data_IF_381770230814
#
_entry.id   IF_381770230814
#
_cell.length_a   1.000
_cell.length_b   1.000
_cell.length_c   1.000
_cell.angle_alpha   90.00
_cell.angle_beta   90.00
_cell.angle_gamma   90.00
#
_symmetry.space_group_name_H-M   'P 1'
#
loop_
_entity.id
_entity.type
_entity.pdbx_description
1 polymer ?
#
# COMPACT_ATOMS: atom_id res chain seq x y z
N UNK A 1 27.82 8.33 -14.07
CA UNK A 1 27.36 8.15 -12.86
C UNK A 1 28.18 7.55 -11.92
N UNK A 2 28.92 8.00 -10.75
CA UNK A 2 30.40 7.17 -10.16
C UNK A 2 29.23 6.57 -9.20
N UNK A 3 29.85 5.81 -8.31
CA UNK A 3 29.34 4.94 -6.96
C UNK A 3 29.79 5.63 -5.89
N UNK A 4 28.75 5.96 -5.31
CA UNK A 4 28.61 6.52 -4.04
C UNK A 4 29.57 5.74 -3.07
N UNK A 5 30.85 6.37 -2.82
CA UNK A 5 31.94 5.57 -1.87
C UNK A 5 31.78 5.68 -0.69
N UNK A 6 31.68 4.34 -0.42
CA UNK A 6 30.98 3.55 1.40
C UNK A 6 31.83 4.18 2.25
N UNK A 7 32.24 5.24 2.46
CA UNK A 7 33.17 5.48 3.98
C UNK A 7 33.14 4.72 4.92
N UNK A 8 31.55 4.14 5.53
CA UNK A 8 31.91 3.13 6.23
C UNK A 8 32.53 2.30 6.62
N UNK A 9 32.95 1.74 5.06
CA UNK A 9 33.36 0.14 4.85
C UNK A 9 34.99 0.64 4.59
N UNK A 10 35.47 1.80 4.26
CA UNK A 10 36.93 2.40 3.99
C UNK A 10 37.15 2.12 5.71
N UNK A 11 36.41 2.47 6.33
CA UNK A 11 36.46 3.35 8.04
C UNK A 11 36.35 1.87 9.14
N UNK A 12 35.80 0.70 8.83
CA UNK A 12 35.94 -0.92 8.82
C UNK A 12 37.12 -1.38 8.40
N UNK A 13 37.53 -1.47 6.92
CA UNK A 13 38.79 -1.99 6.85
C UNK A 13 39.89 -1.16 7.69
N UNK A 14 40.03 -0.38 7.75
CA UNK A 14 41.04 0.62 8.06
C UNK A 14 41.34 0.32 9.72
N UNK A 15 39.62 0.13 11.12
CA UNK A 15 40.02 0.11 11.78
C UNK A 15 40.52 -1.72 11.84
N UNK A 16 39.85 -2.70 11.30
CA UNK A 16 40.78 -4.27 11.01
C UNK A 16 41.93 -4.32 11.10
N UNK A 17 42.38 -3.43 9.65
CA UNK A 17 44.06 -3.32 9.62
C UNK A 17 44.33 -2.86 10.98
N UNK A 18 44.17 -2.12 11.73
CA UNK A 18 44.69 -1.36 12.89
C UNK A 18 44.97 -2.22 13.81
N UNK A 19 43.59 -3.02 14.28
CA UNK A 19 43.74 -4.06 14.85
C UNK A 19 44.42 -5.14 15.08
N UNK A 20 44.99 -5.65 13.32
CA UNK A 20 45.81 -6.31 13.20
C UNK A 20 47.19 -6.10 13.32
N UNK A 21 47.41 -4.51 12.80
CA UNK A 21 49.12 -4.67 13.27
C UNK A 21 48.99 -4.52 14.68
N UNK A 22 48.31 -3.96 15.48
CA UNK A 22 48.34 -4.06 16.85
C UNK A 22 48.52 -5.53 17.01
N UNK A 23 47.99 -6.51 16.64
CA UNK A 23 47.95 -7.70 17.32
C UNK A 23 49.18 -8.50 17.07
N UNK A 24 49.99 -8.19 15.75
CA UNK A 24 50.82 -8.19 15.05
C UNK A 24 52.04 -7.74 15.68
N UNK A 25 52.22 -6.67 15.86
CA UNK A 25 53.08 -6.28 16.54
C UNK A 25 53.67 -6.99 18.12
N UNK A 26 52.59 -6.59 18.96
CA UNK A 26 52.83 -7.54 19.79
C UNK A 26 53.03 -8.85 20.25
N UNK A 27 52.40 -9.34 18.95
CA UNK A 27 52.59 -11.32 18.89
C UNK A 27 54.10 -11.07 18.31
N UNK A 28 54.44 -10.57 17.84
CA UNK A 28 56.03 -10.10 17.96
C UNK A 28 57.59 -9.57 18.78
N UNK A 29 56.31 -8.66 19.93
CA UNK A 29 57.07 -8.60 21.00
C UNK A 29 57.57 -9.45 22.22
N UNK A 30 56.02 -10.47 21.71
CA UNK A 30 56.06 -11.43 22.60
C UNK A 30 56.99 -12.82 22.17
N UNK A 31 56.89 -12.43 20.89
CA UNK A 31 58.09 -14.05 20.88
C UNK A 31 59.37 -13.40 20.71
N UNK A 32 59.50 -12.23 20.63
CA UNK A 32 61.36 -11.70 21.04
C UNK A 32 61.74 -11.76 22.22
N UNK A 33 60.22 -11.50 23.16
CA UNK A 33 60.65 -11.98 24.65
C UNK A 33 60.98 -13.18 24.80
N UNK A 34 59.82 -13.85 24.25
CA UNK A 34 60.46 -15.75 24.42
C UNK A 34 61.88 -16.46 24.20
N UNK A 35 62.40 -15.55 23.00
CA UNK A 35 63.44 -16.10 22.26
C UNK A 35 65.03 -15.43 23.18
N UNK A 36 64.52 -14.22 24.04
CA UNK A 36 65.72 -13.69 24.92
C UNK A 36 65.93 -14.37 26.00
N UNK A 37 64.76 -15.05 26.53
CA UNK A 37 64.74 -15.67 27.82
C UNK A 37 64.00 -16.89 28.19
N UNK A 38 64.40 -18.20 27.26
CA UNK A 38 62.88 -18.97 27.68
C UNK A 38 62.78 -20.06 28.57
N UNK A 39 63.48 -19.55 30.14
CA UNK A 39 63.10 -19.65 31.54
C UNK A 39 62.18 -19.24 32.15
N UNK A 40 61.96 -18.01 31.49
CA UNK A 40 61.00 -17.03 31.59
C UNK A 40 59.36 -17.13 31.43
N UNK A 41 59.16 -18.32 30.12
CA UNK A 41 58.18 -19.04 29.88
C UNK A 41 56.69 -18.22 30.05
N UNK A 42 55.86 -17.71 29.19
CA UNK A 42 54.94 -17.29 28.67
C UNK A 42 53.99 -18.00 30.14
N UNK A 43 53.75 -16.88 30.83
CA UNK A 43 53.04 -17.20 32.15
C UNK A 43 51.34 -17.55 31.72
N UNK A 44 50.83 -18.84 32.19
CA UNK A 44 49.29 -18.96 32.15
C UNK A 44 47.96 -18.09 31.75
N UNK A 45 48.37 -17.32 32.96
CA UNK A 45 47.81 -16.05 33.53
C UNK A 45 47.86 -14.94 32.30
N UNK A 46 49.12 -14.80 31.65
CA UNK A 46 49.14 -13.82 30.72
C UNK A 46 48.77 -14.45 29.06
N UNK A 47 48.64 -15.47 29.03
CA UNK A 47 48.11 -16.13 28.27
C UNK A 47 46.86 -16.11 28.09
N UNK A 48 46.02 -16.68 29.50
CA UNK A 48 44.38 -16.02 29.70
C UNK A 48 44.01 -15.15 29.77
N UNK A 49 45.01 -13.68 29.92
CA UNK A 49 44.51 -12.67 29.52
C UNK A 49 44.56 -12.45 27.97
N UNK A 50 44.85 -12.80 27.31
CA UNK A 50 45.24 -12.40 25.75
C UNK A 50 44.02 -13.17 24.93
N UNK A 51 43.73 -14.25 25.60
CA UNK A 51 42.40 -15.20 24.98
C UNK A 51 41.00 -14.56 25.46
N UNK A 52 41.02 -13.87 26.35
CA UNK A 52 40.34 -12.77 26.68
C UNK A 52 40.02 -11.57 26.03
N UNK A 53 41.25 -10.74 25.57
CA UNK A 53 41.22 -9.43 24.98
C UNK A 53 40.79 -9.70 23.45
N UNK A 54 41.07 -10.69 22.93
CA UNK A 54 40.70 -10.92 22.02
C UNK A 54 39.51 -11.39 21.77
N UNK A 55 38.99 -12.32 22.40
CA UNK A 55 37.56 -12.91 22.53
C UNK A 55 36.59 -11.47 22.76
N UNK A 56 36.87 -10.91 23.62
CA UNK A 56 35.97 -9.46 23.63
C UNK A 56 35.43 -8.40 22.19
N UNK A 57 37.02 -8.32 21.73
CA UNK A 57 37.03 -7.48 20.47
C UNK A 57 36.58 -8.28 19.45
N UNK A 58 36.55 -9.66 19.30
CA UNK A 58 35.44 -10.51 18.46
C UNK A 58 34.55 -10.31 18.65
N UNK A 59 33.79 -10.40 19.93
CA UNK A 59 32.43 -10.30 20.32
C UNK A 59 31.61 -9.02 19.83
N UNK A 60 32.98 -7.79 19.72
CA UNK A 60 32.28 -6.34 19.82
C UNK A 60 32.02 -6.53 18.18
N UNK A 61 32.43 -6.76 17.66
CA UNK A 61 32.68 -6.80 15.97
C UNK A 61 31.48 -8.11 15.43
N UNK A 62 31.20 -8.96 16.24
CA UNK A 62 30.45 -9.95 15.66
C UNK A 62 28.81 -9.33 16.02
N UNK A 63 28.83 -9.13 17.44
CA UNK A 63 27.48 -8.19 17.43
C UNK A 63 27.61 -6.91 16.54
N UNK A 64 28.59 -5.91 16.30
CA UNK A 64 27.81 -5.18 15.26
C UNK A 64 27.11 -5.66 13.64
N UNK A 65 28.09 -6.63 13.47
CA UNK A 65 27.61 -7.34 12.41
C UNK A 65 26.74 -8.19 11.99
N UNK A 66 25.97 -8.70 13.14
CA UNK A 66 24.86 -9.19 13.48
C UNK A 66 23.82 -7.72 13.63
N UNK A 67 24.18 -7.14 14.30
CA UNK A 67 23.01 -5.80 14.46
C UNK A 67 22.79 -4.71 13.64
N UNK A 68 23.68 -4.72 12.69
CA UNK A 68 23.74 -3.85 11.43
C UNK A 68 22.60 -5.10 10.44
N UNK A 69 23.09 -6.25 9.95
CA UNK A 69 22.14 -7.08 9.32
C UNK A 69 20.71 -7.17 9.42
N UNK A 70 20.51 -7.27 11.25
CA UNK A 70 19.02 -7.45 11.70
C UNK A 70 18.65 -6.29 11.41
N UNK A 71 19.19 -4.83 11.44
CA UNK A 71 18.19 -3.52 11.43
C UNK A 71 18.13 -2.92 10.21
N UNK A 72 19.32 -4.17 8.97
CA UNK A 72 18.70 -3.76 7.33
C UNK A 72 17.73 -4.66 7.26
N UNK A 73 17.61 -5.84 7.78
CA UNK A 73 16.70 -6.85 7.10
C UNK A 73 15.17 -6.61 8.18
N UNK A 74 15.39 -5.69 9.01
CA UNK A 74 13.88 -5.34 9.86
C UNK A 74 13.40 -4.03 9.39
N UNK A 75 14.41 -3.20 9.11
CA UNK A 75 13.88 -2.10 8.14
C UNK A 75 13.23 -2.81 6.64
N UNK A 76 13.95 -3.18 6.08
CA UNK A 76 13.31 -3.70 4.52
C UNK A 76 12.16 -4.79 4.90
N UNK A 77 11.67 -5.76 5.65
CA UNK A 77 10.51 -6.00 6.54
C UNK A 77 9.53 -4.69 6.56
N UNK A 78 9.89 -3.91 7.09
CA UNK A 78 8.72 -2.44 7.30
C UNK A 78 8.40 -1.90 6.48
N UNK A 79 9.26 -2.06 5.83
CA UNK A 79 9.09 -1.04 4.36
C UNK A 79 8.48 -2.17 3.27
N UNK A 80 8.43 -3.38 3.33
CA UNK A 80 7.61 -4.70 2.50
C UNK A 80 6.67 -4.19 3.20
N UNK A 81 5.87 -5.03 4.79
CA UNK A 81 4.52 -4.62 5.30
C UNK A 81 3.88 -3.69 4.77
N UNK A 82 4.59 -2.23 4.87
CA UNK A 82 3.60 -1.04 4.85
C UNK A 82 3.35 -0.68 3.58
N UNK A 83 3.96 -1.60 2.11
CA UNK A 83 3.65 -1.56 0.49
C UNK A 83 2.76 -2.40 0.41
N UNK A 84 2.56 -3.83 1.35
CA UNK A 84 1.74 -4.86 1.40
C UNK A 84 0.16 -4.47 1.52
N UNK A 85 0.05 -4.03 2.84
CA UNK A 85 -0.81 -2.79 3.74
C UNK A 85 -1.36 -1.84 2.75
N UNK A 86 -0.63 -1.28 1.93
CA UNK A 86 -1.27 0.13 0.83
C UNK A 86 -1.90 -0.81 -0.17
N UNK A 87 -0.98 -1.43 -0.54
CA UNK A 87 -1.56 -2.51 -1.53
C UNK A 87 -2.70 -3.25 -1.65
N UNK A 88 -2.89 -3.87 -0.23
CA UNK A 88 -4.39 -4.24 0.20
C UNK A 88 -5.12 -3.12 0.30
N UNK A 89 -5.14 -1.92 0.84
CA UNK A 89 -6.04 -0.82 0.85
C UNK A 89 -6.65 -0.72 -0.29
N UNK A 90 -5.70 0.02 -1.46
CA UNK A 90 -6.15 0.33 -2.87
C UNK A 90 -6.90 -1.02 -3.69
N UNK A 91 -6.41 -1.71 -3.34
CA UNK A 91 -7.63 -3.05 -3.65
C UNK A 91 -9.05 -3.30 -3.50
N UNK A 92 -9.00 -3.10 -1.84
CA UNK A 92 -10.14 -2.71 -1.18
C UNK A 92 -11.16 -1.78 -1.37
N UNK A 93 -10.45 -0.70 -1.85
CA UNK A 93 -11.00 0.92 -2.58
C UNK A 93 -11.39 0.59 -3.97
N UNK A 94 -10.88 -0.53 -4.53
CA UNK A 94 -11.05 -0.90 -6.05
C UNK A 94 -12.53 -1.65 -5.95
N UNK A 95 -12.33 -2.65 -4.92
CA UNK A 95 -13.29 -3.18 -4.81
C UNK A 95 -15.17 -2.86 -4.80
N UNK A 96 -14.64 -1.72 -3.81
CA UNK A 96 -15.70 -1.17 -3.42
C UNK A 96 -16.66 0.10 -4.26
N UNK A 97 -15.66 0.18 -5.22
CA UNK A 97 -15.56 1.40 -6.23
C UNK A 97 -16.38 0.50 -7.86
N UNK A 98 -15.72 -0.46 -7.88
CA UNK A 98 -16.28 -1.79 -8.85
C UNK A 98 -17.77 -2.08 -8.81
N UNK A 99 -17.79 -2.47 -7.19
CA UNK A 99 -19.59 -2.45 -6.91
C UNK A 99 -20.35 -1.63 -7.38
N UNK A 100 -20.02 -0.32 -6.98
CA UNK A 100 -20.73 1.30 -7.22
C UNK A 100 -20.66 1.35 -8.67
N UNK A 101 -19.97 0.75 -9.80
CA UNK A 101 -19.81 1.29 -10.79
C UNK A 101 -20.88 0.16 -11.48
N UNK A 102 -21.16 -1.44 -11.34
CA UNK A 102 -21.75 -2.16 -11.77
C UNK A 102 -23.04 -2.00 -11.13
N UNK A 103 -23.18 -1.14 -9.88
CA UNK A 103 -24.75 -1.18 -9.58
C UNK A 103 -25.37 -0.52 -10.03
N UNK A 104 -24.07 0.95 -10.65
CA UNK A 104 -25.06 1.96 -11.66
C UNK A 104 -25.38 1.26 -13.33
N UNK A 105 -24.77 0.15 -13.42
CA UNK A 105 -25.11 -0.58 -14.38
C UNK A 105 -26.45 -1.08 -14.59
N UNK A 106 -26.56 -1.42 -13.50
CA UNK A 106 -27.80 -2.56 -12.96
C UNK A 106 -29.09 -1.39 -13.31
N UNK A 107 -29.08 -0.31 -12.43
CA UNK A 107 -29.68 0.96 -12.37
C UNK A 107 -30.20 1.37 -14.15
N UNK A 108 -29.40 1.70 -14.60
CA UNK A 108 -29.28 2.10 -15.94
C UNK A 108 -29.86 1.11 -17.10
N UNK A 109 -29.81 -0.33 -16.43
CA UNK A 109 -30.30 -1.55 -17.38
C UNK A 109 -31.98 -1.47 -16.90
N UNK A 110 -32.00 -1.25 -15.69
CA UNK A 110 -33.18 -1.34 -14.65
C UNK A 110 -34.00 -0.22 -15.91
N UNK A 111 -34.34 0.49 -15.33
CA UNK A 111 -34.40 2.07 -15.57
C UNK A 111 -34.35 2.89 -17.08
N UNK A 112 -33.50 3.00 -18.03
CA UNK A 112 -33.17 3.76 -19.03
C UNK A 112 -33.77 2.37 -19.93
N UNK A 113 -33.09 1.55 -20.03
CA UNK A 113 -33.01 0.28 -21.43
C UNK A 113 -34.38 -0.36 -21.34
N UNK A 114 -34.60 -0.76 -20.38
CA UNK A 114 -35.71 -1.87 -20.35
C UNK A 114 -37.29 -1.16 -20.75
N UNK A 115 -38.39 -1.51 -20.91
CA UNK A 115 -39.35 -0.57 -20.80
C UNK A 115 -40.34 -1.08 -19.43
N UNK A 116 -41.05 0.03 -19.02
CA UNK A 116 -41.47 0.13 -17.44
C UNK A 116 -42.48 -1.43 -17.08
N UNK A 117 -41.41 -2.14 -16.02
CA UNK A 117 -42.36 -3.37 -15.61
C UNK A 117 -42.55 -3.09 -13.96
N UNK A 118 -43.19 -2.94 -13.27
CA UNK A 118 -43.20 -2.28 -11.88
C UNK A 118 -42.80 -3.65 -10.43
N UNK A 119 -43.39 -4.83 -11.26
CA UNK A 119 -42.98 -5.89 -10.08
C UNK A 119 -41.86 -6.34 -10.47
N UNK A 120 -40.97 -5.99 -11.74
CA UNK A 120 -39.45 -6.58 -12.22
C UNK A 120 -38.72 -5.70 -11.27
N UNK A 121 -39.32 -4.16 -12.12
CA UNK A 121 -38.19 -3.31 -10.49
C UNK A 121 -38.09 -3.74 -9.07
N UNK A 122 -38.90 -3.65 -8.40
CA UNK A 122 -39.37 -4.47 -7.29
C UNK A 122 -38.32 -5.27 -7.14
N UNK A 123 -38.34 -6.42 -7.94
CA UNK A 123 -37.82 -7.45 -7.33
C UNK A 123 -36.14 -7.73 -7.78
N UNK A 124 -35.69 -6.87 -9.04
CA UNK A 124 -34.28 -6.36 -9.64
C UNK A 124 -33.40 -5.41 -8.92
N UNK A 125 -34.52 -4.19 -8.32
CA UNK A 125 -33.54 -3.24 -7.49
C UNK A 125 -33.94 -3.15 -6.05
N UNK A 126 -32.92 -3.41 -5.64
CA UNK A 126 -33.08 -3.54 -3.97
C UNK A 126 -32.31 -1.77 -3.60
N UNK A 127 -33.03 -0.93 -3.74
CA UNK A 127 -32.19 0.28 -2.88
C UNK A 127 -31.53 -0.04 -1.50
N UNK A 128 -31.79 -0.90 -0.20
CA UNK A 128 -30.85 -1.43 0.53
C UNK A 128 -29.48 -1.27 -0.37
N UNK A 129 -29.22 -2.28 -1.15
CA UNK A 129 -27.52 -2.82 -2.09
C UNK A 129 -27.36 -1.37 -1.93
N UNK A 130 -27.31 0.04 -2.95
CA UNK A 130 -27.50 1.00 -3.02
C UNK A 130 -26.98 1.45 -2.17
N UNK A 131 -28.06 1.57 -0.81
CA UNK A 131 -27.51 2.54 0.43
C UNK A 131 -25.83 1.58 0.70
N UNK A 132 -25.97 0.18 1.17
CA UNK A 132 -24.92 -0.26 1.45
C UNK A 132 -23.71 0.08 1.12
N UNK A 133 -23.49 0.36 -0.27
CA UNK A 133 -22.20 0.79 -1.41
C UNK A 133 -22.27 2.30 -0.79
N UNK A 134 -22.82 3.39 -0.69
CA UNK A 134 -22.97 4.66 -0.46
C UNK A 134 -22.30 4.56 0.84
N UNK A 135 -22.43 3.84 1.88
CA UNK A 135 -21.97 3.59 3.54
C UNK A 135 -20.67 3.43 2.95
N UNK A 136 -20.19 2.71 2.31
CA UNK A 136 -19.25 1.32 1.85
C UNK A 136 -18.31 2.71 2.04
N UNK A 137 -18.65 3.38 0.55
CA UNK A 137 -17.65 4.05 -0.14
C UNK A 137 -17.50 5.80 0.90
N UNK A 138 -18.60 5.69 1.79
CA UNK A 138 -18.59 6.74 2.89
C UNK A 138 -17.18 6.53 3.58
N UNK A 139 -17.39 5.54 4.20
CA UNK A 139 -16.41 4.46 5.27
C UNK A 139 -15.21 4.78 4.67
N UNK A 140 -14.81 4.59 3.20
CA UNK A 140 -13.23 5.06 3.11
C UNK A 140 -11.95 6.24 3.77
N UNK A 141 -11.40 5.93 4.26
CA UNK A 141 -10.49 7.15 4.81
C UNK A 141 -10.12 7.62 3.57
N UNK A 142 -10.33 9.08 3.26
CA UNK A 142 -9.62 10.20 2.01
C UNK A 142 -8.39 10.38 2.07
N UNK A 143 -7.81 10.22 3.12
CA UNK A 143 -6.24 10.49 3.19
C UNK A 143 -5.73 8.97 2.73
N UNK A 144 -6.10 7.86 2.73
CA UNK A 144 -5.43 6.61 2.32
C UNK A 144 -5.61 6.51 0.36
N UNK A 145 -6.70 7.36 0.44
CA UNK A 145 -6.59 7.23 -1.47
C UNK A 145 -5.43 7.91 -2.26
N UNK A 146 -4.78 8.75 -1.67
CA UNK A 146 -3.19 9.14 -1.97
C UNK A 146 -3.24 10.23 -3.17
N UNK A 147 -4.59 10.40 -4.15
CA UNK A 147 -4.47 11.27 -5.13
C UNK A 147 -5.11 12.00 -4.64
N UNK A 148 -5.14 13.34 -5.27
CA UNK A 148 -6.16 14.54 -4.84
C UNK A 148 -7.37 14.06 -6.10
N UNK A 149 -6.90 13.93 -7.09
CA UNK A 149 -7.68 13.44 -8.16
C UNK A 149 -8.95 12.25 -7.92
N UNK A 150 -8.27 11.19 -7.64
CA UNK A 150 -9.03 10.13 -6.82
C UNK A 150 -10.04 10.50 -5.62
N UNK A 151 -9.52 11.31 -5.14
CA UNK A 151 -10.46 12.07 -3.86
C UNK A 151 -11.49 12.80 -4.27
N UNK A 152 -11.43 13.20 -5.54
CA UNK A 152 -12.47 13.86 -6.12
C UNK A 152 -13.82 12.96 -6.73
N UNK A 153 -12.84 11.65 -7.62
CA UNK A 153 -13.79 10.84 -7.80
C UNK A 153 -14.39 10.19 -7.24
N UNK A 154 -13.55 9.75 -5.78
CA UNK A 154 -14.45 9.04 -4.77
C UNK A 154 -15.32 9.93 -4.15
N UNK A 155 -15.68 11.18 -3.99
CA UNK A 155 -16.27 11.94 -3.67
C UNK A 155 -17.49 12.24 -4.57
N UNK A 156 -17.14 12.44 -6.19
CA UNK A 156 -18.18 12.61 -6.99
C UNK A 156 -19.22 11.55 -7.12
N UNK A 157 -18.37 10.02 -6.97
CA UNK A 157 -19.15 9.03 -7.21
C UNK A 157 -20.37 8.66 -6.06
N UNK A 158 -19.85 9.25 -4.71
CA UNK A 158 -20.55 9.48 -3.89
C UNK A 158 -21.86 10.54 -3.88
N UNK A 159 -21.54 11.34 -4.40
CA UNK A 159 -22.90 12.38 -4.64
C UNK A 159 -24.11 12.09 -5.82
N UNK A 160 -23.03 11.34 -7.01
CA UNK A 160 -23.79 11.00 -7.93
C UNK A 160 -24.92 9.97 -7.73
N UNK A 161 -24.33 8.37 -6.56
CA UNK A 161 -24.73 7.86 -5.97
C UNK A 161 -26.38 7.95 -5.24
N UNK A 162 -25.67 9.49 -3.77
CA UNK A 162 -27.25 9.60 -3.57
C UNK A 162 -28.33 10.57 -4.09
N UNK A 163 -27.68 11.05 -5.45
CA UNK A 163 -28.65 11.71 -6.37
C UNK A 163 -28.85 10.39 -7.37
N UNK A 164 -28.69 9.73 -7.83
CA UNK A 164 -29.73 8.71 -8.25
C UNK A 164 -30.55 8.32 -7.25
N UNK A 165 -30.42 7.40 -5.99
CA UNK A 165 -31.35 7.25 -5.38
C UNK A 165 -32.37 7.96 -4.75
N UNK A 166 -32.35 9.49 -4.40
CA UNK A 166 -33.21 10.25 -4.45
C UNK A 166 -34.40 10.38 -5.61
N UNK A 167 -33.53 10.11 -6.79
CA UNK A 167 -34.40 10.62 -8.19
C UNK A 167 -35.08 8.94 -8.61
N UNK A 168 -34.51 8.03 -8.14
CA UNK A 168 -35.06 6.92 -8.45
C UNK A 168 -36.49 6.71 -7.35
N UNK A 169 -36.50 6.74 -5.94
CA UNK A 169 -37.52 6.78 -5.27
C UNK A 169 -38.07 8.03 -5.74
N UNK A 170 -38.13 9.18 -5.81
CA UNK A 170 -39.17 10.47 -6.50
C UNK A 170 -40.06 9.80 -8.05
N UNK A 171 -39.36 8.99 -8.61
CA UNK A 171 -39.51 8.74 -10.28
C UNK A 171 -40.68 7.18 -9.63
N UNK A 172 -40.28 6.24 -8.87
CA UNK A 172 -40.87 4.94 -8.09
C UNK A 172 -42.64 5.60 -7.74
N UNK A 173 -42.28 6.44 -6.72
CA UNK A 173 -43.15 7.22 -6.32
C UNK A 173 -44.24 7.89 -7.10
N UNK A 174 -43.64 8.59 -8.10
CA UNK A 174 -44.30 9.20 -9.60
C UNK A 174 -45.16 8.96 -10.17
N UNK A 175 -44.48 7.44 -10.47
CA UNK A 175 -45.12 6.34 -11.13
C UNK A 175 -46.75 5.67 -10.70
N UNK A 176 -45.71 5.02 -9.72
CA UNK A 176 -47.28 4.27 -8.53
C UNK A 176 -48.47 5.36 -8.31
N UNK A 177 -48.74 6.57 -8.35
CA UNK A 177 -49.62 7.44 -8.63
C UNK A 177 -50.19 7.79 -9.87
N UNK A 178 -49.94 7.68 -11.13
CA UNK A 178 -50.08 7.84 -12.32
C UNK A 178 -51.00 6.84 -12.89
N UNK A 179 -52.36 7.49 -12.82
CA UNK A 179 -53.72 6.39 -13.72
C UNK A 179 -53.42 6.27 -15.10
N UNK A 180 -52.65 7.37 -15.83
CA UNK A 180 -52.42 7.76 -17.61
C UNK A 180 -51.31 6.74 -17.73
N UNK A 181 -51.31 5.75 -18.72
CA UNK A 181 -50.00 4.62 -19.25
C UNK A 181 -49.42 5.86 -19.70
N UNK A 182 -49.81 7.23 -20.79
CA UNK A 182 -49.13 7.45 -22.06
C UNK A 182 -48.12 8.55 -21.13
N UNK A 183 -48.32 8.75 -19.86
CA UNK A 183 -47.47 9.69 -19.22
C UNK A 183 -46.32 9.00 -18.52
N UNK A 184 -46.01 7.68 -18.55
CA UNK A 184 -45.37 6.72 -18.00
C UNK A 184 -43.78 6.84 -19.03
N UNK A 185 -44.04 6.82 -20.19
CA UNK A 185 -43.21 6.31 -21.54
C UNK A 185 -42.75 7.69 -21.53
N UNK A 186 -43.44 8.87 -21.37
CA UNK A 186 -42.60 10.13 -21.99
C UNK A 186 -41.98 10.62 -20.79
N UNK A 187 -42.18 10.19 -19.31
CA UNK A 187 -41.13 10.25 -18.16
C UNK A 187 -39.89 9.17 -18.07
N UNK A 188 -40.13 8.34 -18.70
CA UNK A 188 -39.31 7.63 -18.74
C UNK A 188 -38.28 7.85 -19.64
N UNK A 189 -38.39 8.96 -20.98
CA UNK A 189 -37.63 9.31 -21.88
C UNK A 189 -37.13 10.48 -21.18
N UNK A 190 -37.93 10.90 -20.09
CA UNK A 190 -36.88 12.19 -19.26
C UNK A 190 -35.88 11.35 -18.43
N UNK A 191 -36.01 10.91 -17.69
CA UNK A 191 -35.60 9.87 -16.74
C UNK A 191 -34.30 8.99 -17.06
N UNK A 192 -34.53 8.51 -18.54
CA UNK A 192 -32.85 8.21 -18.94
C UNK A 192 -32.07 9.27 -19.35
N UNK A 193 -32.05 10.10 -19.62
CA UNK A 193 -31.77 11.48 -19.56
C UNK A 193 -30.73 11.90 -18.76
N UNK A 194 -31.46 12.01 -17.56
CA UNK A 194 -30.45 12.34 -16.05
C UNK A 194 -29.64 11.20 -15.72
N UNK A 195 -30.47 9.73 -15.42
CA UNK A 195 -30.08 9.06 -15.01
C UNK A 195 -28.71 8.45 -15.83
N UNK A 196 -28.56 8.11 -17.38
CA UNK A 196 -27.85 8.16 -18.27
C UNK A 196 -26.19 8.93 -18.00
N UNK A 197 -26.58 10.24 -17.64
CA UNK A 197 -25.53 10.98 -17.55
C UNK A 197 -24.96 11.26 -16.19
N UNK A 198 -25.52 10.72 -15.09
CA UNK A 198 -25.02 10.08 -14.02
C UNK A 198 -24.40 9.19 -13.73
N UNK A 199 -24.73 7.62 -15.17
CA UNK A 199 -24.44 6.55 -15.10
C UNK A 199 -22.65 6.73 -15.84
N UNK A 200 -22.51 7.32 -16.69
CA UNK A 200 -21.32 7.78 -17.53
C UNK A 200 -21.00 8.27 -16.84
N UNK A 201 -20.95 9.70 -15.80
CA UNK A 201 -20.03 10.15 -15.03
C UNK A 201 -19.09 9.04 -13.33
N UNK A 202 -19.95 8.53 -13.13
CA UNK A 202 -19.86 7.25 -12.63
C UNK A 202 -18.94 6.24 -12.84
N UNK A 203 -18.88 5.49 -13.86
CA UNK A 203 -17.74 4.49 -14.80
C UNK A 203 -17.07 5.57 -14.97
N UNK A 204 -16.75 6.75 -15.35
CA UNK A 204 -15.96 7.17 -15.58
C UNK A 204 -14.78 8.08 -14.20
N UNK A 205 -15.45 7.85 -13.36
CA UNK A 205 -15.05 8.09 -12.20
C UNK A 205 -14.31 7.22 -11.74
N UNK A 206 -14.78 5.98 -11.88
CA UNK A 206 -14.35 4.61 -11.51
C UNK A 206 -13.08 4.15 -12.54
N UNK A 207 -13.05 4.29 -13.82
CA UNK A 207 -11.60 4.43 -14.65
C UNK A 207 -10.37 4.86 -14.53
N UNK A 208 -10.68 5.94 -14.25
CA UNK A 208 -9.74 7.05 -12.88
C UNK A 208 -9.27 6.64 -11.55
N UNK A 209 -10.32 6.16 -10.76
CA UNK A 209 -9.53 5.60 -9.60
C UNK A 209 -8.90 4.49 -9.79
N UNK A 210 -9.35 3.44 -11.02
CA UNK A 210 -8.45 2.46 -11.50
C UNK A 210 -6.82 2.79 -11.66
N UNK A 211 -7.13 4.37 -12.46
CA UNK A 211 -5.73 4.47 -13.16
C UNK A 211 -4.72 4.85 -12.00
N UNK A 212 -5.33 5.76 -11.21
CA UNK A 212 -4.45 6.17 -10.26
C UNK A 212 -3.94 5.41 -8.92
N UNK A 213 -5.05 4.26 -8.78
CA UNK A 213 -4.40 3.31 -7.29
C UNK A 213 -3.61 2.58 -7.81
N UNK A 214 -3.55 2.08 -9.57
CA UNK A 214 -2.84 1.12 -9.89
C UNK A 214 -1.72 1.61 -10.32
N UNK A 215 -1.21 3.36 -10.77
CA UNK A 215 -0.27 3.51 -11.02
C UNK A 215 0.25 3.43 -9.87
N UNK A 216 -0.02 4.02 -8.82
CA UNK A 216 0.83 3.52 -7.15
C UNK A 216 1.81 2.42 -7.20
N UNK A 217 0.61 1.26 -7.91
CA UNK A 217 2.15 0.11 -7.26
C UNK A 217 2.81 -0.18 -8.03
N UNK A 218 3.28 0.93 -9.37
CA UNK A 218 4.76 0.69 -10.34
C UNK A 218 5.89 1.25 -9.84
N UNK A 219 5.65 2.31 -8.88
CA UNK A 219 6.84 3.16 -8.52
C UNK A 219 7.50 2.56 -7.46
N UNK A 220 7.12 1.71 -6.65
CA UNK A 220 8.19 0.67 -5.92
C UNK A 220 9.60 0.69 -5.79
N UNK A 221 10.20 0.74 -5.38
CA UNK A 221 11.75 0.90 -5.37
C UNK A 221 12.70 -0.08 -5.71
N UNK A 222 12.15 -1.15 -5.56
CA UNK A 222 12.51 -2.41 -6.18
C UNK A 222 12.73 -2.38 -7.89
N UNK A 223 12.39 -1.71 -8.70
CA UNK A 223 12.72 -1.64 -10.01
C UNK A 223 14.24 -0.76 -10.58
N UNK A 224 14.72 -0.44 -9.87
CA UNK A 224 15.63 0.52 -10.36
C UNK A 224 17.33 -0.08 -9.96
N UNK A 225 17.39 -1.19 -9.71
CA UNK A 225 18.74 -2.20 -9.50
C UNK A 225 18.95 -3.49 -10.03
N UNK A 226 18.84 -3.93 -10.67
CA UNK A 226 19.91 -4.66 -11.58
C UNK A 226 20.30 -4.30 -13.09
#
# INVERSE_FOLDING_TARGET
MQPKKNWKREVAEYILAFIIVIAFTFMLSALAAVLDDPAKGFKSSEAASWVQAIGSIAAIFGAFMFGERQARHAHNTAVAMQDRDRAGKSAAVLAICSAASSNVALIERIFCIRPYDGLRRLAEFQKSSTEHIIRALQAIPVHEVGSARAVTALLSTIDNLQWLLIHIEAFDAELSNSELPDSAEYRQELARGDIGRTVESVQSDYKLLEEELSATKVDGPMGRGQ
#
